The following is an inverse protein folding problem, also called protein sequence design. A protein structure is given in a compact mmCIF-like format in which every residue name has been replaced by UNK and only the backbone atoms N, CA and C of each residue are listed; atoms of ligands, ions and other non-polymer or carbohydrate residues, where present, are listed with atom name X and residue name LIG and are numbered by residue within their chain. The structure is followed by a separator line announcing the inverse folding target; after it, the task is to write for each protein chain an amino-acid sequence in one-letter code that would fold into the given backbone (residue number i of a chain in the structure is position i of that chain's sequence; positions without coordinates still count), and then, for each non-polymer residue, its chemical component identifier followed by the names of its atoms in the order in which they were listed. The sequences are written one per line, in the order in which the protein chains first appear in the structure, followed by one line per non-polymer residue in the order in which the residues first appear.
data_IF_624558917579
#
_entry.id   IF_624558917579
#
_cell.length_a   1.000
_cell.length_b   1.000
_cell.length_c   1.000
_cell.angle_alpha   90.00
_cell.angle_beta   90.00
_cell.angle_gamma   90.00
#
_symmetry.space_group_name_H-M   'P 1'
#
loop_
_entity.id
_entity.type
_entity.pdbx_description
1 polymer ?
#
# COMPACT_ATOMS: atom_id res chain seq x y z
N UNK A 1 -27.32 32.57 5.98
CA UNK A 1 -27.88 31.68 5.02
C UNK A 1 -26.79 30.92 3.80
N UNK A 2 -25.96 30.16 3.67
CA UNK A 2 -24.81 29.99 2.95
C UNK A 2 -24.95 28.59 2.45
N UNK A 3 -25.08 28.20 1.01
CA UNK A 3 -25.32 27.03 -0.28
C UNK A 3 -24.83 26.22 0.22
N UNK A 4 -25.15 24.63 0.65
CA UNK A 4 -24.18 23.75 0.91
C UNK A 4 -24.20 22.57 -0.12
N UNK A 5 -24.42 23.12 -1.77
CA UNK A 5 -24.26 21.53 -2.64
C UNK A 5 -23.12 22.04 -3.90
N UNK A 6 -22.01 22.78 -3.16
CA UNK A 6 -20.53 22.35 -3.63
C UNK A 6 -19.77 21.01 -3.69
N UNK A 7 -20.31 19.94 -2.57
CA UNK A 7 -19.50 18.59 -2.26
C UNK A 7 -19.70 17.79 -3.27
N UNK A 8 -21.53 17.84 -3.22
CA UNK A 8 -22.00 16.30 -4.41
C UNK A 8 -21.66 16.40 -5.91
N UNK A 9 -21.69 17.45 -6.35
CA UNK A 9 -21.01 18.01 -7.91
C UNK A 9 -19.77 17.96 -7.96
N UNK A 10 -18.66 18.03 -7.46
CA UNK A 10 -17.39 17.82 -7.42
C UNK A 10 -17.16 15.76 -6.90
N UNK A 11 -17.84 15.52 -6.59
CA UNK A 11 -17.97 13.80 -6.37
C UNK A 11 -18.19 13.16 -7.20
N UNK A 12 -19.37 14.25 -7.83
CA UNK A 12 -20.09 13.59 -8.88
C UNK A 12 -19.17 13.42 -10.01
N UNK A 13 -18.50 14.44 -10.48
CA UNK A 13 -17.67 14.89 -11.61
C UNK A 13 -16.31 13.97 -11.69
N UNK A 14 -15.79 13.55 -10.26
CA UNK A 14 -14.51 12.91 -9.85
C UNK A 14 -15.41 11.62 -10.56
N UNK A 15 -16.41 10.90 -10.18
CA UNK A 15 -17.09 9.22 -10.47
C UNK A 15 -17.31 9.56 -12.15
N UNK A 16 -17.95 10.66 -12.56
CA UNK A 16 -18.13 10.87 -14.12
C UNK A 16 -16.74 10.55 -15.10
N UNK A 17 -15.75 11.15 -14.35
CA UNK A 17 -14.16 11.24 -15.01
C UNK A 17 -13.31 9.61 -14.76
N UNK A 18 -13.49 8.86 -13.54
CA UNK A 18 -12.78 7.52 -13.15
C UNK A 18 -13.96 6.92 -14.08
N UNK A 19 -15.10 6.84 -14.44
CA UNK A 19 -16.07 6.27 -15.54
C UNK A 19 -15.46 6.22 -16.97
N UNK A 20 -14.95 7.50 -17.39
CA UNK A 20 -14.77 8.07 -18.54
C UNK A 20 -13.29 7.20 -18.84
N UNK A 21 -12.41 7.14 -17.91
CA UNK A 21 -11.26 6.43 -17.98
C UNK A 21 -11.28 5.29 -18.13
N UNK A 22 -12.40 4.69 -17.15
CA UNK A 22 -12.58 2.73 -16.66
C UNK A 22 -13.16 2.95 -18.50
N UNK A 23 -13.98 3.50 -19.07
CA UNK A 23 -14.74 3.55 -20.68
C UNK A 23 -13.73 3.38 -21.21
N UNK A 24 -12.65 4.48 -21.75
CA UNK A 24 -11.55 4.02 -22.46
C UNK A 24 -10.78 2.93 -22.77
N UNK A 25 -10.31 2.63 -21.36
CA UNK A 25 -9.64 1.77 -21.05
C UNK A 25 -9.95 0.42 -21.55
N UNK A 26 -11.65 -0.03 -21.20
CA UNK A 26 -12.74 -0.94 -21.86
C UNK A 26 -12.45 -1.04 -23.47
N UNK A 27 -12.61 0.37 -23.88
CA UNK A 27 -12.61 0.37 -25.53
C UNK A 27 -11.56 0.07 -26.04
N UNK A 28 -10.10 0.54 -25.33
CA UNK A 28 -8.90 0.06 -25.64
C UNK A 28 -8.69 -1.20 -25.74
N UNK A 29 -9.10 -1.91 -24.76
CA UNK A 29 -8.78 -3.68 -24.59
C UNK A 29 -9.89 -4.17 -25.64
N UNK A 30 -11.12 -3.46 -26.50
CA UNK A 30 -12.13 -3.93 -27.64
C UNK A 30 -11.36 -4.11 -28.56
N UNK A 31 -10.50 -2.57 -28.81
CA UNK A 31 -9.49 -2.43 -30.42
C UNK A 31 -8.37 -3.17 -30.73
N UNK A 32 -7.89 -3.75 -28.88
CA UNK A 32 -6.87 -5.01 -29.39
C UNK A 32 -7.38 -5.99 -29.05
N UNK A 33 -8.49 -6.93 -29.30
CA UNK A 33 -8.52 -8.14 -29.39
C UNK A 33 -9.01 -8.43 -31.00
N UNK A 34 -8.34 -8.98 -31.46
CA UNK A 34 -8.33 -9.64 -33.26
C UNK A 34 -9.10 -10.87 -33.25
N UNK A 35 -10.53 -11.01 -33.07
CA UNK A 35 -10.82 -12.27 -32.62
C UNK A 35 -12.65 -12.49 -33.31
N UNK A 36 -12.68 -12.75 -34.63
CA UNK A 36 -13.24 -13.72 -35.55
C UNK A 36 -13.46 -13.17 -36.78
N UNK A 37 -12.19 -14.03 -37.72
CA UNK A 37 -12.41 -13.86 -38.94
C UNK A 37 -11.91 -15.29 -39.24
N UNK A 38 -12.88 -16.25 -39.34
CA UNK A 38 -12.36 -17.39 -40.21
C UNK A 38 -11.18 -17.74 -40.99
N UNK A 39 -9.81 -18.17 -41.08
CA UNK A 39 -9.07 -18.53 -41.94
C UNK A 39 -8.96 -20.06 -41.42
N UNK A 40 -8.95 -20.92 -42.96
CA UNK A 40 -9.03 -22.14 -43.22
C UNK A 40 -7.76 -22.45 -43.41
N UNK A 41 -7.27 -23.42 -42.96
CA UNK A 41 -5.59 -23.77 -43.26
C UNK A 41 -4.68 -24.04 -44.76
N UNK A 42 -3.23 -23.83 -44.11
CA UNK A 42 -2.48 -24.45 -44.93
C UNK A 42 -1.08 -23.89 -44.11
N UNK A 43 -0.47 -24.82 -43.93
CA UNK A 43 1.08 -24.89 -43.22
C UNK A 43 2.06 -24.32 -44.72
N UNK A 44 3.26 -23.94 -44.11
CA UNK A 44 4.15 -24.40 -44.37
C UNK A 44 5.53 -23.46 -43.93
N UNK A 45 6.55 -23.70 -42.80
CA UNK A 45 7.88 -23.37 -42.66
C UNK A 45 8.13 -21.97 -41.47
N UNK A 46 8.66 -22.40 -41.13
CA UNK A 46 9.92 -22.23 -39.84
C UNK A 46 9.93 -21.21 -39.21
N UNK A 47 10.39 -21.23 -37.59
CA UNK A 47 11.10 -20.10 -36.81
C UNK A 47 9.52 -19.37 -35.91
N UNK A 48 9.21 -20.23 -34.93
CA UNK A 48 8.62 -19.45 -33.83
C UNK A 48 9.64 -18.49 -33.34
N UNK A 49 9.38 -17.00 -34.05
CA UNK A 49 9.46 -16.11 -32.85
C UNK A 49 8.85 -16.15 -31.43
N UNK A 50 9.45 -16.54 -30.43
CA UNK A 50 9.29 -16.20 -29.47
C UNK A 50 8.21 -14.93 -29.20
N UNK A 51 7.65 -14.17 -29.11
CA UNK A 51 6.91 -13.12 -29.09
C UNK A 51 7.20 -12.89 -27.70
N UNK A 52 8.08 -11.86 -27.66
CA UNK A 52 8.89 -11.35 -26.52
C UNK A 52 6.99 -10.58 -25.91
N UNK A 53 7.01 -10.68 -24.49
CA UNK A 53 6.29 -10.52 -23.60
C UNK A 53 6.17 -8.99 -23.61
N UNK A 54 5.60 -8.10 -23.88
CA UNK A 54 5.61 -6.65 -23.67
C UNK A 54 5.31 -6.13 -21.71
N UNK A 55 5.81 -5.52 -21.42
CA UNK A 55 5.70 -4.59 -19.96
C UNK A 55 4.79 -4.59 -19.64
N UNK A 56 3.49 -4.08 -20.36
CA UNK A 56 2.18 -3.99 -20.55
C UNK A 56 1.24 -5.07 -20.17
N UNK A 57 1.82 -6.33 -21.71
CA UNK A 57 0.79 -7.22 -21.06
C UNK A 57 1.27 -8.21 -20.04
N UNK A 58 2.39 -8.04 -19.59
CA UNK A 58 2.66 -8.43 -18.08
C UNK A 58 2.40 -7.69 -17.07
N UNK A 59 1.58 -6.55 -16.98
CA UNK A 59 1.66 -5.62 -15.87
C UNK A 59 -0.30 -6.69 -15.96
N UNK A 60 -1.02 -6.27 -17.14
CA UNK A 60 -2.47 -6.93 -17.15
C UNK A 60 -2.41 -8.10 -16.69
N UNK A 61 -1.49 -8.89 -17.41
CA UNK A 61 -1.43 -10.65 -16.97
C UNK A 61 -1.81 -10.84 -15.38
N UNK A 62 -0.77 -9.91 -14.72
CA UNK A 62 -0.73 -9.84 -13.18
C UNK A 62 -1.74 -9.24 -12.56
N UNK A 63 -2.39 -8.09 -13.16
CA UNK A 63 -3.84 -7.38 -12.62
C UNK A 63 -4.73 -8.58 -12.77
N UNK A 64 -5.08 -9.55 -13.21
CA UNK A 64 -6.20 -10.45 -13.98
C UNK A 64 -5.85 -11.50 -12.78
N UNK A 65 -4.13 -12.32 -12.53
CA UNK A 65 -3.80 -12.99 -11.59
C UNK A 65 -4.46 -12.79 -10.14
N UNK A 66 -3.82 -11.20 -9.79
CA UNK A 66 -4.26 -10.83 -8.34
C UNK A 66 -5.85 -10.49 -8.16
N UNK A 67 -6.88 -10.03 -9.67
CA UNK A 67 -8.32 -10.71 -9.57
C UNK A 67 -8.77 -11.83 -9.18
N UNK A 68 -8.14 -12.53 -9.48
CA UNK A 68 -8.61 -14.30 -9.61
C UNK A 68 -8.46 -14.99 -8.73
N UNK A 69 -6.95 -14.42 -7.57
CA UNK A 69 -6.22 -15.54 -6.53
C UNK A 69 -7.58 -15.19 -5.16
N UNK A 70 -7.80 -17.20 -5.23
CA UNK A 70 -8.63 -16.82 -4.16
C UNK A 70 -8.08 -16.73 -2.23
N UNK A 71 -9.02 -15.69 -2.05
CA UNK A 71 -8.45 -15.08 -0.83
C UNK A 71 -8.92 -15.78 0.38
N UNK A 72 -8.66 -17.18 0.23
CA UNK A 72 -8.96 -18.09 1.25
C UNK A 72 -7.36 -19.19 1.39
N UNK A 73 -7.02 -18.72 0.51
CA UNK A 73 -5.98 -19.67 0.48
C UNK A 73 -4.18 -18.54 0.81
N UNK A 74 -4.12 -18.91 2.30
CA UNK A 74 -3.08 -17.86 2.78
C UNK A 74 -1.35 -17.88 1.57
N UNK A 75 -1.28 -19.14 1.65
CA UNK A 75 0.07 -19.13 0.96
C UNK A 75 0.00 -18.77 -0.58
N UNK A 76 -1.19 -18.75 -1.19
CA UNK A 76 -1.61 -18.67 -2.62
C UNK A 76 -1.48 -16.89 -2.75
N UNK A 77 -2.28 -16.47 -1.47
CA UNK A 77 -2.01 -15.02 -1.08
C UNK A 77 -0.48 -14.50 -0.83
N UNK A 78 -0.23 -14.85 -0.28
CA UNK A 78 1.25 -14.11 0.12
C UNK A 78 2.33 -14.02 -0.95
N UNK A 79 2.33 -15.60 -2.22
CA UNK A 79 3.05 -15.60 -2.91
C UNK A 79 2.56 -14.87 -4.13
N UNK A 80 1.70 -14.73 -4.36
CA UNK A 80 0.69 -13.68 -5.83
C UNK A 80 1.09 -12.38 -5.36
N UNK A 81 0.70 -12.15 -3.83
CA UNK A 81 1.53 -10.63 -3.92
C UNK A 81 2.52 -9.85 -3.85
N UNK A 82 3.95 -11.03 -3.04
CA UNK A 82 4.79 -10.62 -3.41
C UNK A 82 5.14 -10.87 -4.64
N UNK A 83 5.49 -11.70 -5.21
CA UNK A 83 5.81 -12.08 -6.74
C UNK A 83 5.35 -10.44 -7.69
N UNK A 84 4.03 -10.29 -7.48
CA UNK A 84 3.29 -9.32 -8.20
C UNK A 84 3.81 -7.79 -7.92
N UNK A 85 4.31 -7.30 -6.40
CA UNK A 85 5.00 -5.93 -5.88
C UNK A 85 6.20 -6.49 -6.17
N UNK A 86 6.75 -7.14 -6.36
CA UNK A 86 8.31 -7.26 -6.71
C UNK A 86 8.44 -6.94 -8.28
N UNK A 87 7.70 -7.46 -8.58
CA UNK A 87 7.44 -7.16 -10.39
C UNK A 87 7.43 -5.78 -10.55
N UNK A 88 6.60 -4.81 -9.90
CA UNK A 88 6.35 -3.29 -9.86
C UNK A 88 7.63 -2.84 -9.63
N UNK A 89 8.52 -3.50 -8.81
CA UNK A 89 9.76 -2.57 -8.26
C UNK A 89 10.88 -2.67 -9.60
N UNK A 90 10.83 -3.71 -10.75
CA UNK A 90 11.27 -3.93 -12.09
C UNK A 90 11.00 -3.21 -12.81
N UNK A 91 9.47 -2.91 -12.95
CA UNK A 91 8.87 -2.11 -14.07
C UNK A 91 8.89 -0.81 -13.53
N UNK A 92 8.80 -0.23 -12.45
CA UNK A 92 9.05 0.85 -11.82
C UNK A 92 10.53 1.33 -11.78
N UNK A 93 11.43 0.93 -11.89
CA UNK A 93 13.01 0.62 -12.57
C UNK A 93 13.46 1.17 -14.33
N UNK A 94 12.80 0.15 -14.87
CA UNK A 94 12.51 0.03 -16.46
C UNK A 94 11.85 1.41 -16.97
N UNK A 95 10.80 2.01 -16.20
CA UNK A 95 10.37 3.30 -16.58
C UNK A 95 11.21 4.54 -16.19
N UNK A 96 11.91 4.58 -15.38
CA UNK A 96 12.62 5.02 -14.83
C UNK A 96 14.10 5.36 -16.00
N UNK A 97 14.48 4.24 -16.11
CA UNK A 97 15.22 4.19 -17.33
C UNK A 97 15.06 4.67 -18.28
N UNK A 98 14.10 3.87 -18.99
CA UNK A 98 13.39 4.09 -20.24
C UNK A 98 12.98 5.79 -20.45
N UNK A 99 12.95 6.45 -19.35
CA UNK A 99 12.24 8.10 -19.35
C UNK A 99 14.24 8.57 -19.30
N UNK A 100 14.68 8.27 -18.37
CA UNK A 100 16.03 9.08 -18.20
C UNK A 100 17.09 9.10 -19.87
N UNK A 101 16.50 7.95 -20.30
CA UNK A 101 17.53 7.47 -21.57
C UNK A 101 17.01 8.21 -22.84
N UNK A 102 15.78 8.83 -22.64
CA UNK A 102 14.49 9.09 -23.72
C UNK A 102 15.31 11.13 -23.48
N UNK A 103 15.16 11.40 -22.38
CA UNK A 103 15.57 12.92 -21.87
C UNK A 103 15.69 13.08 -20.52
N UNK A 104 17.42 12.66 -20.37
CA UNK A 104 17.97 13.33 -19.24
C UNK A 104 17.80 14.67 -18.21
N UNK A 105 17.77 15.72 -19.00
CA UNK A 105 17.63 17.33 -18.46
C UNK A 105 16.07 16.98 -18.07
N UNK A 106 15.06 16.56 -19.00
CA UNK A 106 13.85 16.96 -18.33
C UNK A 106 13.64 15.76 -17.05
N UNK A 107 13.97 14.80 -17.28
CA UNK A 107 13.33 13.90 -16.03
C UNK A 107 14.42 13.38 -15.23
N UNK A 108 15.82 13.89 -15.09
CA UNK A 108 16.12 14.08 -13.76
C UNK A 108 15.83 13.59 -12.75
N UNK A 109 15.06 12.57 -11.51
CA UNK A 109 14.68 12.49 -10.75
C UNK A 109 15.02 13.67 -9.27
N UNK A 110 16.30 14.50 -9.09
CA UNK A 110 16.97 15.12 -8.17
C UNK A 110 17.08 14.50 -6.75
N UNK A 111 17.90 14.99 -6.04
CA UNK A 111 18.12 13.77 -4.41
C UNK A 111 16.83 13.51 -3.84
N UNK A 112 15.92 13.51 -4.29
CA UNK A 112 14.27 13.20 -3.85
C UNK A 112 13.48 12.63 -4.60
N UNK A 113 13.76 12.24 -5.57
CA UNK A 113 13.02 11.44 -6.90
C UNK A 113 12.55 9.98 -6.69
N UNK A 114 11.81 9.47 -6.96
CA UNK A 114 10.85 8.25 -7.10
C UNK A 114 11.34 7.24 -5.71
N UNK A 115 12.72 7.95 -4.76
CA UNK A 115 12.96 6.38 -3.81
C UNK A 115 11.63 6.24 -2.51
N UNK A 116 11.06 7.02 -2.17
CA UNK A 116 10.18 7.35 -1.71
C UNK A 116 9.03 6.42 -1.80
N UNK A 117 8.95 5.88 -3.35
CA UNK A 117 7.92 4.61 -3.86
C UNK A 117 8.64 3.22 -3.71
N UNK A 118 10.22 3.58 -3.52
CA UNK A 118 10.87 1.98 -3.70
C UNK A 118 11.25 1.77 -2.09
N UNK A 119 10.99 2.81 -1.24
CA UNK A 119 11.18 2.47 0.50
C UNK A 119 9.48 1.80 1.07
N UNK A 120 8.60 2.33 0.63
CA UNK A 120 7.49 1.51 0.51
C UNK A 120 7.26 -0.05 0.27
N UNK A 121 7.88 0.30 -1.33
CA UNK A 121 8.30 -1.66 -2.05
C UNK A 121 8.47 -2.79 -0.94
N UNK A 122 9.54 -1.99 -0.27
CA UNK A 122 10.77 -2.74 0.29
C UNK A 122 10.46 -2.73 1.71
N UNK A 123 9.51 -1.73 2.36
CA UNK A 123 8.84 -2.60 3.54
C UNK A 123 7.87 -3.55 3.33
N UNK A 124 7.01 -3.19 2.50
CA UNK A 124 5.65 -3.98 1.68
C UNK A 124 6.35 -5.87 1.68
N UNK A 125 7.88 -5.94 1.22
CA UNK A 125 8.19 -6.97 0.53
C UNK A 125 9.20 -7.52 1.84
N UNK A 126 9.68 -7.13 2.47
CA UNK A 126 10.53 -7.54 3.36
C UNK A 126 9.57 -8.04 4.28
N UNK A 127 8.14 -7.42 5.10
CA UNK A 127 7.18 -8.13 5.71
C UNK A 127 6.69 -9.31 5.40
N UNK A 128 6.44 -9.60 3.60
CA UNK A 128 5.81 -10.82 3.32
C UNK A 128 7.06 -11.87 3.40
N UNK A 129 8.15 -11.45 3.17
CA UNK A 129 9.31 -12.41 3.15
C UNK A 129 9.31 -12.80 4.77
N UNK A 130 8.52 -12.68 5.95
CA UNK A 130 8.92 -13.00 6.94
C UNK A 130 7.83 -13.64 7.35
N UNK A 131 6.55 -14.18 6.53
CA UNK A 131 5.35 -14.65 6.53
C UNK A 131 5.81 -16.12 6.33
N UNK A 132 5.47 -17.06 7.64
CA UNK A 132 5.91 -18.34 7.77
C UNK A 132 5.13 -19.09 6.17
N UNK A 133 4.19 -18.70 6.52
CA UNK A 133 3.22 -19.29 5.13
C UNK A 133 3.75 -19.12 3.78
N UNK A 134 4.89 -18.09 3.37
CA UNK A 134 5.28 -17.77 2.69
C UNK A 134 5.93 -19.15 1.46
N UNK A 135 5.26 -19.58 0.25
CA UNK A 135 6.28 -20.50 -0.14
C UNK A 135 7.50 -20.27 -0.60
N UNK A 136 8.18 -21.00 -1.21
CA UNK A 136 9.87 -20.54 -1.89
C UNK A 136 9.19 -20.09 -2.91
N UNK A 137 9.71 -18.94 -3.19
CA UNK A 137 9.73 -18.16 -4.64
C UNK A 137 10.70 -18.79 -5.54
N UNK A 138 10.35 -18.77 -6.73
CA UNK A 138 10.90 -19.43 -7.98
C UNK A 138 11.60 -18.44 -8.61
N UNK A 139 12.78 -18.29 -8.85
CA UNK A 139 13.57 -16.80 -9.53
C UNK A 139 13.19 -16.64 -10.40
N UNK A 140 12.81 -15.11 -10.37
CA UNK A 140 11.50 -14.55 -11.75
C UNK A 140 12.91 -13.73 -12.58
N UNK A 141 14.46 -13.59 -12.49
CA UNK A 141 15.27 -12.96 -12.84
C UNK A 141 14.61 -13.08 -15.01
N UNK A 142 14.08 -14.33 -15.08
CA UNK A 142 13.81 -14.55 -16.56
C UNK A 142 12.77 -13.87 -17.12
N UNK A 143 11.79 -13.20 -15.67
CA UNK A 143 10.81 -11.95 -16.29
C UNK A 143 10.86 -11.27 -16.66
N UNK A 144 11.74 -9.90 -16.02
CA UNK A 144 11.96 -9.11 -16.12
C UNK A 144 13.44 -9.10 -16.89
N UNK A 145 14.33 -9.80 -17.43
CA UNK A 145 14.75 -9.96 -18.87
C UNK A 145 14.64 -9.98 -20.24
N UNK A 146 13.35 -10.35 -20.03
CA UNK A 146 12.45 -10.59 -21.34
C UNK A 146 11.62 -9.55 -21.41
N UNK A 147 11.41 -8.60 -20.57
CA UNK A 147 10.65 -7.45 -20.53
C UNK A 147 11.74 -6.35 -21.68
N UNK A 148 10.68 -6.32 -22.96
CA UNK A 148 11.68 -5.09 -23.76
C UNK A 148 11.39 -3.89 -23.15
N UNK A 149 11.88 -2.55 -23.22
CA UNK A 149 11.20 -1.62 -22.64
C UNK A 149 10.74 -1.31 -23.81
N UNK A 150 9.54 -0.62 -22.95
CA UNK A 150 8.01 0.00 -23.52
C UNK A 150 7.56 -0.13 -25.06
N UNK A 151 7.22 -0.84 -25.28
CA UNK A 151 7.09 -1.61 -26.80
C UNK A 151 7.15 -0.66 -27.13
N UNK A 152 8.34 -0.59 -28.16
CA UNK A 152 8.24 0.43 -29.38
C UNK A 152 7.19 -0.05 -30.30
N UNK A 153 6.00 0.67 -30.51
CA UNK A 153 4.71 0.88 -31.37
C UNK A 153 5.40 1.11 -32.21
N UNK A 154 6.47 0.85 -33.15
CA UNK A 154 6.94 0.95 -34.53
C UNK A 154 6.06 -0.35 -35.30
N UNK A 155 4.96 -1.37 -34.51
CA UNK A 155 3.67 -1.37 -34.78
C UNK A 155 2.58 -0.73 -34.98
N UNK A 156 2.78 0.24 -34.57
CA UNK A 156 1.17 0.65 -34.76
C UNK A 156 0.72 1.39 -36.31
N UNK A 157 2.22 0.80 -37.55
CA UNK A 157 1.62 0.80 -38.96
C UNK A 157 2.80 0.13 -39.52
N UNK A 158 2.60 -1.12 -40.11
CA UNK A 158 3.32 -1.74 -41.48
C UNK A 158 2.86 -1.62 -42.17
N UNK A 159 3.25 0.06 -42.65
CA UNK A 159 2.90 0.72 -44.31
C UNK A 159 2.65 2.39 -43.56
N UNK A 160 3.87 3.12 -43.95
CA UNK A 160 3.63 4.58 -43.97
C UNK A 160 3.38 5.49 -42.90
N UNK A 161 5.19 5.69 -42.46
CA UNK A 161 5.93 7.01 -41.92
C UNK A 161 7.32 6.85 -42.75
N UNK A 162 6.57 7.70 -44.26
CA UNK A 162 7.81 8.53 -44.83
C UNK A 162 8.53 9.01 -44.54
N UNK A 163 8.40 9.63 -42.89
CA UNK A 163 9.91 10.27 -42.29
C UNK A 163 10.02 9.75 -41.06
N UNK A 164 11.10 9.81 -40.39
CA UNK A 164 11.56 9.58 -39.29
C UNK A 164 10.98 10.87 -38.12
N UNK A 165 10.15 10.12 -37.09
CA UNK A 165 9.81 11.04 -35.81
C UNK A 165 10.82 11.86 -35.81
N UNK A 166 10.47 13.09 -35.31
CA UNK A 166 11.43 14.25 -34.83
C UNK A 166 11.91 13.89 -33.07
N UNK A 167 12.99 14.37 -32.83
CA UNK A 167 13.18 13.84 -31.16
C UNK A 167 12.00 14.37 -30.13
N UNK A 168 11.54 15.32 -30.47
CA UNK A 168 10.14 15.74 -29.26
C UNK A 168 8.92 15.04 -29.84
N UNK A 169 9.17 14.17 -30.65
CA UNK A 169 7.80 13.32 -30.88
C UNK A 169 8.06 11.73 -30.46
N UNK A 170 9.08 11.70 -30.32
CA UNK A 170 9.84 10.38 -30.18
C UNK A 170 9.48 10.37 -28.09
N UNK A 171 10.30 11.65 -27.56
CA UNK A 171 10.21 11.53 -26.24
C UNK A 171 8.68 11.90 -26.02
N UNK A 172 7.33 12.61 -26.30
CA UNK A 172 6.53 12.58 -26.06
C UNK A 172 5.59 11.20 -25.98
N UNK A 173 5.83 10.17 -27.19
CA UNK A 173 5.86 8.85 -27.29
C UNK A 173 5.68 8.12 -25.88
N UNK A 174 7.16 8.34 -25.79
CA UNK A 174 7.78 7.67 -24.81
C UNK A 174 7.34 7.63 -22.96
N UNK A 175 7.18 9.43 -22.93
CA UNK A 175 6.09 9.85 -21.85
C UNK A 175 4.94 9.45 -21.84
N UNK A 176 4.06 9.16 -22.41
CA UNK A 176 2.51 8.41 -22.78
C UNK A 176 2.93 6.97 -22.57
N UNK A 177 4.14 6.40 -22.89
CA UNK A 177 4.07 4.80 -22.18
C UNK A 177 4.48 4.53 -21.15
N UNK A 178 5.39 5.73 -20.58
CA UNK A 178 5.71 5.30 -19.06
C UNK A 178 4.25 5.77 -18.20
N UNK A 179 3.88 6.58 -18.52
CA UNK A 179 2.08 6.85 -17.73
C UNK A 179 1.43 5.32 -18.25
N UNK A 180 1.28 5.24 -19.27
CA UNK A 180 0.69 3.30 -18.72
C UNK A 180 0.88 2.62 -17.91
N UNK A 181 2.36 2.65 -18.42
CA UNK A 181 3.13 1.43 -17.35
C UNK A 181 2.44 1.77 -16.03
N UNK A 182 2.84 2.88 -15.40
CA UNK A 182 2.76 3.60 -14.54
C UNK A 182 1.44 3.48 -13.78
N UNK A 183 0.28 3.78 -14.24
CA UNK A 183 -1.35 3.37 -14.00
C UNK A 183 -1.39 1.56 -13.97
N UNK A 184 -0.40 0.52 -14.62
CA UNK A 184 -0.44 -0.54 -14.15
C UNK A 184 0.14 -1.08 -12.98
N UNK A 185 1.55 0.04 -12.81
CA UNK A 185 1.50 -0.45 -11.69
C UNK A 185 0.68 -0.34 -10.42
N UNK A 186 -0.14 1.23 -10.70
CA UNK A 186 -0.84 1.54 -9.53
C UNK A 186 -1.76 0.55 -9.39
N UNK A 187 -2.44 -0.16 -10.56
CA UNK A 187 -3.52 -1.00 -10.87
C UNK A 187 -3.20 -2.56 -9.92
N UNK A 188 -2.24 -2.78 -10.03
CA UNK A 188 -1.14 -4.12 -9.20
C UNK A 188 -1.30 -3.80 -7.96
N UNK A 189 -0.77 -2.59 -7.64
CA UNK A 189 -0.96 -1.86 -5.82
C UNK A 189 -2.54 -2.32 -5.51
N UNK A 190 -3.23 -1.51 -6.36
CA UNK A 190 -4.43 -1.65 -5.69
C UNK A 190 -5.30 -2.80 -5.56
N UNK A 191 -5.18 -3.56 -6.35
CA UNK A 191 -5.33 -5.24 -6.64
C UNK A 191 -4.69 -5.93 -5.75
N UNK A 192 -3.47 -5.93 -5.01
CA UNK A 192 -2.43 -6.83 -4.46
C UNK A 192 -2.92 -6.29 -2.72
N UNK A 193 -3.31 -4.91 -2.52
CA UNK A 193 -3.92 -4.03 -1.23
C UNK A 193 -5.33 -4.98 -0.79
N UNK A 194 -6.39 -5.37 -1.70
CA UNK A 194 -7.33 -5.67 -1.37
C UNK A 194 -7.14 -7.18 -1.67
N UNK A 195 -6.33 -8.03 -1.96
CA UNK A 195 -6.11 -9.16 -1.88
C UNK A 195 -6.04 -9.51 -0.75
N UNK A 196 -4.63 -9.20 -0.15
CA UNK A 196 -3.67 -9.44 1.09
C UNK A 196 -5.07 -8.47 2.03
N UNK A 197 -6.08 -8.27 2.11
CA UNK A 197 -6.60 -7.32 3.25
C UNK A 197 -8.04 -8.24 3.31
N UNK A 198 -8.00 -9.43 2.12
CA UNK A 198 -9.04 -10.40 2.00
C UNK A 198 -8.23 -11.57 2.86
N UNK A 199 -7.04 -11.63 2.14
CA UNK A 199 -6.40 -12.77 3.10
C UNK A 199 -6.14 -12.63 4.28
N UNK A 200 -6.00 -11.82 4.91
CA UNK A 200 -5.45 -11.52 6.38
C UNK A 200 -6.65 -12.19 7.18
N UNK A 201 -7.53 -11.96 6.57
CA UNK A 201 -9.25 -12.56 7.10
C UNK A 201 -9.51 -14.25 7.40
N UNK A 202 -8.39 -14.88 6.99
CA UNK A 202 -8.22 -16.36 6.24
C UNK A 202 -6.45 -17.07 7.23
N UNK A 203 -5.69 -15.85 7.42
CA UNK A 203 -4.63 -16.44 7.88
C UNK A 203 -4.68 -16.91 9.14
N UNK A 204 -4.03 -18.27 9.44
CA UNK A 204 -4.28 -18.58 10.69
C UNK A 204 -2.91 -18.20 11.76
N UNK A 205 -1.66 -18.31 11.30
CA UNK A 205 -0.91 -17.64 11.80
C UNK A 205 -0.99 -16.25 11.98
N UNK A 206 -0.20 -15.70 13.19
CA UNK A 206 -0.12 -13.97 13.46
C UNK A 206 0.63 -13.30 12.54
N UNK A 207 2.15 -13.93 12.03
CA UNK A 207 2.85 -13.38 11.73
C UNK A 207 2.31 -13.03 9.92
N UNK A 208 1.67 -13.97 9.53
CA UNK A 208 0.82 -13.99 8.45
C UNK A 208 0.20 -12.69 8.31
N UNK A 209 -0.79 -12.89 9.18
CA UNK A 209 -1.90 -11.60 9.31
C UNK A 209 -1.37 -10.28 9.53
N UNK A 210 -0.04 -10.02 10.33
CA UNK A 210 0.79 -9.03 10.34
C UNK A 210 1.34 -8.61 9.19
N UNK A 211 2.03 -9.55 8.48
CA UNK A 211 2.46 -9.59 7.24
C UNK A 211 1.50 -8.95 5.97
N UNK A 212 0.51 -9.50 5.82
CA UNK A 212 -0.93 -9.12 4.82
C UNK A 212 -1.16 -7.85 5.36
N UNK A 213 -1.58 -7.55 6.18
CA UNK A 213 -2.03 -6.01 7.04
C UNK A 213 -0.83 -5.59 6.28
N UNK A 214 0.42 -5.02 6.70
CA UNK A 214 1.68 -4.23 6.54
C UNK A 214 1.72 -4.01 5.03
N UNK A 215 1.58 -4.94 3.83
CA UNK A 215 2.09 -4.95 2.82
C UNK A 215 0.86 -4.81 2.09
N UNK A 216 -0.46 -4.83 2.41
CA UNK A 216 -1.80 -4.28 2.21
C UNK A 216 -1.87 -2.49 2.63
N UNK A 217 -1.32 -1.92 3.50
CA UNK A 217 -0.83 -0.61 3.70
C UNK A 217 0.05 0.17 2.74
N UNK A 218 0.89 -1.11 2.15
CA UNK A 218 2.33 -0.22 1.78
C UNK A 218 1.51 0.21 0.49
N UNK A 219 1.32 -1.34 -0.23
CA UNK A 219 0.27 -0.98 -1.71
C UNK A 219 -0.70 0.06 -1.11
N UNK A 220 -1.38 0.48 -0.29
CA UNK A 220 -2.19 1.58 -1.01
C UNK A 220 -1.94 2.58 -0.76
N UNK A 221 -0.67 3.09 0.46
CA UNK A 221 -0.24 4.02 0.24
C UNK A 221 0.49 4.43 -1.29
N UNK A 222 1.05 3.02 -1.76
CA UNK A 222 1.31 3.37 -3.41
C UNK A 222 0.43 3.49 -4.39
N UNK A 223 -0.78 2.68 -4.37
CA UNK A 223 -1.86 3.29 -5.38
C UNK A 223 -2.23 4.72 -5.25
N UNK A 224 -2.41 5.32 -4.12
CA UNK A 224 -2.77 6.98 -3.51
C UNK A 224 -2.33 7.30 -2.34
N UNK A 225 -1.01 7.60 -3.07
CA UNK A 225 0.03 8.63 -2.30
C UNK A 225 -1.22 9.96 -1.59
N UNK A 226 -1.20 9.47 -0.15
CA UNK A 226 -1.81 10.50 0.38
C UNK A 226 -0.29 11.72 0.01
N UNK A 227 -0.43 12.95 -0.01
CA UNK A 227 0.48 14.30 -0.14
C UNK A 227 0.10 14.33 0.84
N UNK A 228 1.18 14.77 2.04
CA UNK A 228 1.12 14.93 3.65
C UNK A 228 1.18 14.01 4.86
N UNK A 229 1.39 12.78 4.15
CA UNK A 229 1.28 11.55 5.75
C UNK A 229 3.23 11.53 5.84
N UNK A 230 3.53 12.29 6.79
CA UNK A 230 5.27 12.02 7.96
C UNK A 230 5.24 10.68 7.77
N UNK A 231 6.65 10.41 7.98
CA UNK A 231 6.79 8.90 7.58
C UNK A 231 6.74 8.43 9.36
N UNK A 232 6.60 9.19 10.20
CA UNK A 232 6.29 8.91 11.54
C UNK A 232 4.35 8.44 11.30
N UNK A 233 3.54 8.77 10.53
CA UNK A 233 2.22 8.07 10.50
C UNK A 233 2.37 6.84 9.92
N UNK A 234 2.92 6.67 9.09
CA UNK A 234 3.34 5.34 8.59
C UNK A 234 4.11 4.38 9.56
N UNK A 235 4.80 4.77 10.15
CA UNK A 235 5.23 3.83 10.78
C UNK A 235 4.30 3.46 12.31
N UNK A 236 3.47 4.61 12.41
CA UNK A 236 2.49 3.83 13.53
C UNK A 236 1.58 3.40 13.06
N UNK A 237 1.10 3.17 11.98
CA UNK A 237 0.25 2.73 11.30
C UNK A 237 0.71 1.24 11.08
N UNK A 238 2.31 0.96 10.45
CA UNK A 238 2.70 -0.46 10.42
C UNK A 238 2.46 -0.94 11.57
N UNK A 239 3.01 -0.09 12.58
CA UNK A 239 3.18 -0.74 14.16
C UNK A 239 1.94 -1.65 14.47
N UNK A 240 0.67 -0.40 14.07
CA UNK A 240 -0.73 -0.72 14.51
C UNK A 240 -1.26 -2.39 13.79
N UNK A 241 -0.94 -2.00 11.99
CA UNK A 241 -0.82 -3.29 11.74
C UNK A 241 -0.48 -4.66 11.67
N UNK A 242 0.80 -4.37 12.34
CA UNK A 242 1.76 -5.73 12.38
C UNK A 242 1.33 -6.35 14.12
N UNK A 243 0.56 -5.35 14.71
CA UNK A 243 0.36 -5.87 16.16
C UNK A 243 -1.40 -6.28 15.84
N UNK A 244 -1.53 -7.27 16.40
CA UNK A 244 -3.05 -7.58 17.01
C UNK A 244 -3.37 -7.27 18.20
N UNK A 245 -4.88 -6.69 18.71
CA UNK A 245 -4.67 -6.00 20.17
C UNK A 245 -4.93 -6.94 21.06
N UNK A 246 -3.69 -6.76 22.08
CA UNK A 246 -3.34 -7.10 23.08
C UNK A 246 -4.45 -7.43 24.15
N UNK A 247 -4.81 -8.73 24.71
CA UNK A 247 -5.96 -9.40 25.67
C UNK A 247 -5.43 -8.30 26.56
N UNK A 248 -6.75 -7.85 27.20
CA UNK A 248 -6.49 -7.80 29.27
C UNK A 248 -5.54 -8.19 29.72
N UNK A 249 -5.63 -9.90 29.58
CA UNK A 249 -4.60 -10.46 30.19
C UNK A 249 -3.09 -10.46 30.18
N UNK A 250 -2.55 -10.16 28.77
CA UNK A 250 -1.44 -9.94 27.94
C UNK A 250 -1.20 -8.76 28.80
N UNK A 251 -2.27 -7.53 28.88
CA UNK A 251 -1.49 -6.28 29.24
C UNK A 251 -0.91 -6.48 30.67
N UNK A 252 -2.38 -6.96 31.41
CA UNK A 252 -1.93 -6.87 32.81
C UNK A 252 -1.01 -8.01 33.33
N UNK A 253 -0.30 -9.06 31.97
CA UNK A 253 0.75 -9.36 32.64
C UNK A 253 2.07 -8.89 32.15
N UNK A 254 2.21 -7.81 31.39
CA UNK A 254 3.26 -6.95 31.16
C UNK A 254 3.39 -5.95 32.35
N UNK A 255 4.35 -6.43 33.02
CA UNK A 255 4.54 -5.38 34.43
C UNK A 255 5.77 -4.21 34.15
N UNK A 256 6.25 -4.15 33.05
CA UNK A 256 6.69 -2.98 32.93
C UNK A 256 6.02 -1.57 31.92
N UNK A 257 5.06 -2.06 31.01
CA UNK A 257 3.54 -1.58 30.75
C UNK A 257 3.06 -1.27 32.09
N UNK A 258 2.36 -1.61 32.85
CA UNK A 258 1.52 -1.68 34.02
C UNK A 258 2.42 -0.57 34.62
N UNK A 259 3.69 -0.57 35.38
CA UNK A 259 5.01 0.29 36.00
C UNK A 259 4.34 1.62 35.46
N UNK A 260 5.24 1.36 34.18
CA UNK A 260 5.18 2.80 33.25
C UNK A 260 3.71 3.63 33.67
N UNK A 261 2.78 2.96 33.57
CA UNK A 261 1.49 3.33 33.18
C UNK A 261 1.05 4.19 34.85
N UNK A 262 1.37 3.28 35.69
CA UNK A 262 0.94 3.83 37.21
C UNK A 262 1.90 5.15 37.64
N UNK A 263 3.65 5.20 37.59
CA UNK A 263 4.00 6.09 38.06
C UNK A 263 3.57 7.01 36.91
N UNK A 264 3.56 7.32 35.28
CA UNK A 264 3.64 8.05 34.74
C UNK A 264 1.93 9.01 35.61
N UNK A 265 1.10 8.08 35.81
CA UNK A 265 -0.37 8.25 36.57
C UNK A 265 -0.10 9.44 37.65
N UNK A 266 0.71 8.55 38.50
CA UNK A 266 1.12 9.09 40.02
C UNK A 266 2.00 10.21 39.91
N UNK A 267 3.09 10.41 38.68
CA UNK A 267 4.00 11.74 38.74
C UNK A 267 2.90 12.93 38.06
N UNK A 268 1.87 12.74 37.24
CA UNK A 268 1.09 13.82 37.26
C UNK A 268 -0.54 13.88 37.51
N UNK A 269 -0.42 12.95 38.97
CA UNK A 269 -1.82 13.48 39.63
C UNK A 269 -1.96 15.04 39.93
N UNK A 270 -2.89 15.54 40.32
CA UNK A 270 -3.15 16.93 40.13
C UNK A 270 -3.84 16.84 41.96
N UNK A 271 -4.08 17.40 42.71
CA UNK A 271 -4.29 17.80 44.31
C UNK A 271 -5.73 16.69 44.58
N UNK A 272 -6.52 16.38 43.20
CA UNK A 272 -7.70 15.77 43.22
C UNK A 272 -7.60 14.47 43.02
N UNK A 273 -6.36 13.63 43.15
CA UNK A 273 -5.96 12.74 42.48
C UNK A 273 -6.16 12.14 41.49
N UNK A 274 -6.84 12.92 40.50
CA UNK A 274 -6.36 12.30 38.73
C UNK A 274 -5.91 13.36 37.93
N UNK A 275 -5.23 12.37 37.12
CA UNK A 275 -3.90 12.61 36.04
C UNK A 275 -5.09 13.26 34.49
N UNK A 276 -4.43 14.47 33.66
CA UNK A 276 -4.77 14.51 32.34
C UNK A 276 -4.43 13.71 31.58
N UNK A 277 -4.76 13.19 30.86
CA UNK A 277 -4.43 11.73 29.69
C UNK A 277 -3.15 12.30 28.93
N UNK A 278 -3.29 13.76 28.56
CA UNK A 278 -2.07 14.03 28.11
C UNK A 278 -0.97 14.42 28.93
N UNK A 279 -0.83 14.34 29.99
CA UNK A 279 0.10 14.84 30.51
C UNK A 279 0.82 13.17 30.85
N UNK A 280 -0.34 12.64 31.51
CA UNK A 280 0.36 10.68 31.38
C UNK A 280 0.82 10.49 30.06
N UNK A 281 0.21 10.81 28.81
CA UNK A 281 1.26 10.08 27.42
C UNK A 281 2.39 11.18 27.55
N UNK A 282 2.48 12.44 27.85
CA UNK A 282 4.09 12.92 27.81
C UNK A 282 4.83 11.99 28.59
N UNK A 283 4.67 11.84 30.13
CA UNK A 283 5.15 11.41 31.22
C UNK A 283 5.74 9.66 30.58
N UNK A 284 4.65 8.93 30.18
CA UNK A 284 5.40 7.63 29.34
C UNK A 284 5.92 7.99 28.50
N UNK A 285 6.27 8.96 27.15
CA UNK A 285 7.22 9.33 26.34
C UNK A 285 8.17 10.07 26.58
N UNK A 286 8.17 10.63 28.15
CA UNK A 286 9.74 10.79 28.37
C UNK A 286 10.27 9.76 28.97
N UNK A 287 9.89 8.83 30.08
CA UNK A 287 10.43 7.67 30.52
C UNK A 287 10.87 6.58 29.74
N UNK A 288 9.98 6.37 28.78
CA UNK A 288 9.91 5.17 27.47
C UNK A 288 9.91 6.41 25.81
N UNK A 289 11.02 6.51 25.36
CA UNK A 289 11.02 7.22 24.30
C UNK A 289 10.44 6.51 22.98
N UNK A 290 10.09 5.19 22.86
CA UNK A 290 10.00 4.09 22.11
C UNK A 290 8.27 4.07 22.93
N UNK A 291 7.80 4.51 23.71
CA UNK A 291 6.25 4.62 23.58
C UNK A 291 5.06 5.11 22.19
N UNK A 292 4.64 3.78 22.02
CA UNK A 292 3.66 4.21 21.29
C UNK A 292 2.33 3.34 21.65
N UNK A 293 1.23 3.37 22.11
CA UNK A 293 0.38 2.57 21.85
C UNK A 293 -0.22 1.84 21.07
N UNK A 294 0.44 1.80 19.99
CA UNK A 294 0.00 0.79 18.37
C UNK A 294 0.89 -0.58 19.06
N UNK A 295 1.95 -0.34 19.44
CA UNK A 295 3.20 -1.65 19.64
C UNK A 295 2.00 -2.51 20.70
N UNK A 296 0.66 -2.41 21.22
CA UNK A 296 -0.19 -3.12 22.04
C UNK A 296 -1.40 -3.58 20.81
N UNK A 297 -1.19 -3.07 20.01
CA UNK A 297 -2.62 -2.78 19.19
C UNK A 297 -3.92 -1.74 19.06
N UNK A 298 -3.34 -0.91 20.08
CA UNK A 298 -4.21 0.14 19.99
C UNK A 298 -4.37 1.59 19.13
N UNK A 299 -5.19 1.82 18.89
CA UNK A 299 -5.22 3.14 18.16
C UNK A 299 -4.93 4.56 18.92
N UNK A 300 -4.97 4.47 19.94
CA UNK A 300 -5.25 5.73 20.71
C UNK A 300 -4.60 5.21 22.30
N UNK A 301 -3.85 6.28 22.84
CA UNK A 301 -3.65 5.96 24.38
C UNK A 301 -4.52 5.35 25.51
N UNK A 302 -5.83 6.10 24.88
CA UNK A 302 -7.08 5.91 25.90
C UNK A 302 -7.39 4.68 25.89
N UNK A 303 -7.42 4.06 24.62
CA UNK A 303 -8.26 2.54 24.12
C UNK A 303 -6.95 1.37 24.96
N UNK A 304 -5.69 1.61 24.69
CA UNK A 304 -4.67 0.78 25.71
C UNK A 304 -4.78 0.67 27.18
N UNK A 305 -5.51 2.19 27.74
CA UNK A 305 -5.35 2.22 28.80
C UNK A 305 -6.86 1.77 29.21
N UNK A 306 -7.83 2.13 28.96
CA UNK A 306 -9.18 1.96 29.31
C UNK A 306 -9.54 0.22 28.91
N UNK A 307 -8.30 -0.52 28.22
CA UNK A 307 -8.55 -2.09 28.13
C UNK A 307 -7.94 -2.89 29.08
N UNK A 308 -6.81 -2.20 30.21
CA UNK A 308 -6.55 -2.55 30.97
C UNK A 308 -7.42 -3.16 32.07
N UNK A 309 -8.16 -2.05 32.22
CA UNK A 309 -9.25 -1.91 33.16
C UNK A 309 -8.77 -1.53 34.96
N UNK A 310 -7.56 -1.32 34.83
CA UNK A 310 -6.91 -0.51 36.12
C UNK A 310 -7.10 0.62 36.44
N UNK A 311 -7.91 1.48 35.52
CA UNK A 311 -7.62 3.10 35.45
C UNK A 311 -9.53 3.48 35.14
N UNK A 312 -9.51 4.48 36.44
CA UNK A 312 -10.92 4.61 36.23
C UNK A 312 -10.74 6.08 34.76
N UNK A 313 -11.48 6.37 34.39
CA UNK A 313 -11.31 7.57 33.04
C UNK A 313 -12.36 8.14 32.72
N UNK A 314 -13.19 9.49 33.14
CA UNK A 314 -13.71 10.59 32.55
C UNK A 314 -13.48 11.23 31.94
N UNK A 315 -14.55 11.82 31.40
CA UNK A 315 -14.23 13.06 30.38
C UNK A 315 -15.10 14.34 30.73
N UNK A 316 -14.49 15.40 30.96
CA UNK A 316 -14.50 16.42 31.77
C UNK A 316 -14.73 17.54 30.49
N UNK A 317 -15.98 18.37 30.38
CA UNK A 317 -16.08 19.18 29.28
C UNK A 317 -15.75 20.56 29.93
N UNK A 318 -14.22 21.39 29.66
CA UNK A 318 -13.76 22.54 30.06
C UNK A 318 -14.52 23.23 28.84
N UNK A 319 -14.63 24.55 28.97
CA UNK A 319 -15.15 25.41 27.80
C UNK A 319 -15.78 24.78 26.71
N UNK A 320 -14.70 24.99 25.65
CA UNK A 320 -15.22 24.20 24.44
C UNK A 320 -14.22 23.13 23.72
N UNK A 321 -13.47 22.37 25.04
CA UNK A 321 -13.12 21.11 24.77
C UNK A 321 -13.37 19.65 25.73
N UNK A 322 -13.20 18.38 25.39
CA UNK A 322 -13.24 17.78 26.09
C UNK A 322 -11.78 16.88 26.65
N UNK A 323 -11.54 17.20 27.97
CA UNK A 323 -10.64 16.81 28.69
C UNK A 323 -10.50 15.32 29.28
N UNK A 324 -9.66 14.59 29.05
CA UNK A 324 -9.94 13.27 29.51
C UNK A 324 -8.82 13.01 30.68
N UNK A 325 -9.59 12.47 31.76
CA UNK A 325 -8.58 12.42 33.10
C UNK A 325 -8.70 11.16 33.26
N UNK A 326 -7.52 10.74 33.68
CA UNK A 326 -7.47 9.08 34.21
C UNK A 326 -7.14 9.01 35.92
N UNK A 327 -7.27 7.95 36.08
CA UNK A 327 -6.92 7.56 37.77
C UNK A 327 -6.74 6.27 38.15
N UNK A 328 -5.49 5.75 39.10
CA UNK A 328 -5.56 4.33 39.21
C UNK A 328 -6.68 3.69 40.32
N UNK A 329 -7.55 2.67 39.68
CA UNK A 329 -8.27 1.96 40.51
C UNK A 329 -7.67 1.39 42.23
N UNK A 330 -8.40 2.00 42.90
CA UNK A 330 -7.96 1.22 44.44
C UNK A 330 -8.27 -0.28 43.80
N UNK A 331 -7.24 -0.79 44.82
CA UNK A 331 -6.86 -2.74 44.59
C UNK A 331 -8.73 -2.73 45.19
N UNK A 332 -9.80 -3.26 44.88
CA UNK A 332 -10.55 -3.85 45.38
C UNK A 332 -10.03 -4.41 46.34
N UNK A 333 -10.04 -4.64 47.68
CA UNK A 333 -9.81 -5.51 48.81
C UNK A 333 -11.05 -6.47 48.67
N UNK A 334 -10.48 -7.55 48.11
CA UNK A 334 -11.46 -9.01 48.04
C UNK A 334 -11.12 -9.26 49.43
#
# INVERSE_FOLDING_TARGET
MMPKDGSSRRKRRARELKMREDLRYTEALRRSNPGTREQRSRPDSTESAKSAQTLLDVLHTEVARLTTADATDTPTVLKIAYESLDLTTAADRLIEETLLDADPARFWPGPNGLGRLRDKLEVALAWLETAPSLPELEVRDEQVAMLTPLDMATQLYPGQLSDPLTHGEFVELVVIQARIAAVGCKAIWGHASDLLTRGAKYARDHDDVAACRVAALMARELADPHSINHQRSIDRRVLLAANDKHSRDQLLANQKLMNLLYDAAAATSGTNGWSRMTDVTAACMKADHTWACERWGYKADIALIAATKKFSIRRIQRRRQTVIEIRPRPARRV
#
